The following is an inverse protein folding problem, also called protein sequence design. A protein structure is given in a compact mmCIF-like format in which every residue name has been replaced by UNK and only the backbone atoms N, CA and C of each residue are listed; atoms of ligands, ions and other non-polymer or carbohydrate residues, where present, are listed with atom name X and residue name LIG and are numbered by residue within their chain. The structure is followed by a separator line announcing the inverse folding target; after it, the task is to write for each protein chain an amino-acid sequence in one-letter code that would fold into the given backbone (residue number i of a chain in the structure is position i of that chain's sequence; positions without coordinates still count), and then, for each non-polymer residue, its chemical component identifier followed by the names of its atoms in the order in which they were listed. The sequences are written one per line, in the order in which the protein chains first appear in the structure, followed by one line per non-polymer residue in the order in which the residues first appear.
data_IF_249120277256
#
_entry.id   IF_249120277256
#
_cell.length_a   1.000
_cell.length_b   1.000
_cell.length_c   1.000
_cell.angle_alpha   90.00
_cell.angle_beta   90.00
_cell.angle_gamma   90.00
#
_symmetry.space_group_name_H-M   'P 1'
#
loop_
_entity.id
_entity.type
_entity.pdbx_description
1 polymer ?
#
# COMPACT_ATOMS: atom_id res chain seq x y z
N UNK A 1 -13.56 20.21 5.98
CA UNK A 1 -12.65 20.52 6.43
C UNK A 1 -11.36 19.39 6.38
N UNK A 2 -10.43 19.72 5.54
CA UNK A 2 -9.46 18.88 4.50
C UNK A 2 -8.47 18.56 6.34
N UNK A 3 -8.40 17.15 6.39
CA UNK A 3 -7.59 16.89 7.74
C UNK A 3 -6.39 17.23 7.40
N UNK A 4 -5.67 18.10 7.40
CA UNK A 4 -3.93 18.30 7.18
C UNK A 4 -2.91 17.61 8.42
N UNK A 5 -2.82 16.59 8.12
CA UNK A 5 -1.57 15.58 8.87
C UNK A 5 0.04 16.63 9.07
N UNK A 6 0.58 17.02 9.85
CA UNK A 6 1.64 17.05 10.58
C UNK A 6 2.65 16.49 9.33
N UNK A 7 3.87 17.34 9.35
CA UNK A 7 4.67 17.16 8.31
C UNK A 7 5.70 15.78 8.69
N UNK A 8 5.88 14.72 7.89
CA UNK A 8 6.37 13.65 8.60
C UNK A 8 8.19 13.97 9.32
N UNK A 9 8.51 13.17 10.21
CA UNK A 9 10.13 13.59 10.81
C UNK A 9 10.85 12.24 10.12
N UNK A 10 12.24 12.47 9.98
CA UNK A 10 12.79 11.63 10.14
C UNK A 10 13.39 10.66 11.55
N UNK A 11 12.82 11.40 12.51
CA UNK A 11 13.15 10.75 13.70
C UNK A 11 12.47 9.70 14.20
N UNK A 12 11.27 9.70 13.55
CA UNK A 12 10.48 8.45 13.48
C UNK A 12 10.97 7.18 12.84
N UNK A 13 12.13 7.34 12.63
CA UNK A 13 12.98 5.64 12.04
C UNK A 13 14.11 5.33 12.93
N UNK A 14 14.46 6.37 14.02
CA UNK A 14 14.90 6.38 14.83
C UNK A 14 14.45 6.54 16.23
N UNK A 15 13.61 5.77 16.27
CA UNK A 15 13.35 6.14 18.41
C UNK A 15 13.96 4.65 19.21
N UNK A 16 15.14 5.58 19.99
CA UNK A 16 16.29 4.66 20.63
C UNK A 16 15.71 3.65 21.44
N UNK A 17 15.50 2.58 21.00
CA UNK A 17 15.26 1.00 21.55
C UNK A 17 13.79 0.85 21.55
N UNK A 18 12.75 1.44 20.68
CA UNK A 18 12.15 1.32 20.50
C UNK A 18 11.45 0.90 19.07
N UNK A 19 11.21 -0.49 19.08
CA UNK A 19 10.64 -1.20 17.38
C UNK A 19 9.24 -0.13 17.23
N UNK A 20 8.90 -0.48 16.01
CA UNK A 20 7.31 -0.03 15.79
C UNK A 20 6.40 -0.97 16.19
N UNK A 21 5.32 -0.49 16.26
CA UNK A 21 4.19 -1.01 17.47
C UNK A 21 3.91 -2.21 16.90
N UNK A 22 3.52 -2.18 15.13
CA UNK A 22 2.91 -3.43 14.65
C UNK A 22 4.59 -4.73 14.25
N UNK A 23 5.44 -4.29 14.84
CA UNK A 23 6.58 -5.24 14.65
C UNK A 23 6.39 -6.75 15.27
N UNK A 24 6.72 -7.94 14.54
CA UNK A 24 6.63 -9.34 15.01
C UNK A 24 7.01 -9.40 15.98
N UNK A 25 8.21 -9.18 16.36
CA UNK A 25 9.19 -8.84 17.80
C UNK A 25 8.46 -8.75 19.32
N UNK A 26 7.53 -8.00 19.17
CA UNK A 26 7.06 -8.17 20.66
C UNK A 26 5.92 -9.78 20.15
N UNK A 27 5.77 -9.81 21.36
CA UNK A 27 4.92 -10.36 21.95
C UNK A 27 3.72 -10.23 21.95
N UNK A 28 3.71 -8.80 22.83
CA UNK A 28 2.41 -8.29 23.34
C UNK A 28 2.39 -6.77 22.49
N UNK A 29 0.71 -6.80 22.06
CA UNK A 29 0.47 -5.09 21.38
C UNK A 29 0.63 -3.85 22.68
N UNK A 30 0.33 -2.85 22.25
CA UNK A 30 0.83 -1.61 23.39
C UNK A 30 -0.22 -1.85 24.67
N UNK A 31 -1.32 -2.42 24.64
CA UNK A 31 -2.13 -2.58 25.83
C UNK A 31 -2.03 -3.57 26.71
N UNK A 32 -0.86 -4.39 26.30
CA UNK A 32 -0.17 -5.88 26.93
C UNK A 32 -0.96 -7.13 26.79
N UNK A 33 -1.74 -7.07 25.84
CA UNK A 33 -2.50 -8.15 25.60
C UNK A 33 -1.36 -9.10 24.33
N UNK A 34 -1.55 -10.55 24.52
CA UNK A 34 -0.46 -11.15 23.58
C UNK A 34 -1.25 -11.39 22.22
N UNK A 35 0.09 -11.12 21.04
CA UNK A 35 -1.07 -11.17 19.93
C UNK A 35 -1.48 -12.83 19.61
N UNK A 36 -2.71 -12.79 18.93
CA UNK A 36 -3.31 -13.98 18.99
C UNK A 36 -4.48 -14.35 19.94
N UNK A 37 -4.81 -13.73 21.06
CA UNK A 37 -5.53 -13.95 21.95
C UNK A 37 -6.90 -13.11 21.32
N UNK A 38 -8.38 -13.43 21.43
CA UNK A 38 -9.18 -13.08 20.98
C UNK A 38 -9.36 -11.62 21.10
N UNK A 39 -9.22 -11.06 22.63
CA UNK A 39 -9.16 -9.50 22.91
C UNK A 39 -8.29 -8.80 22.22
N UNK A 40 -7.29 -9.08 22.30
CA UNK A 40 -6.09 -8.41 20.81
C UNK A 40 -6.21 -8.29 19.52
N UNK A 41 -7.61 -9.04 19.38
CA UNK A 41 -8.35 -8.53 17.35
C UNK A 41 -9.43 -8.29 17.42
N UNK A 42 -9.71 -7.78 16.17
CA UNK A 42 -10.89 -7.48 15.83
C UNK A 42 -10.88 -7.45 14.23
N UNK A 43 -11.88 -8.82 14.21
CA UNK A 43 -12.12 -9.73 13.12
C UNK A 43 -10.38 -10.81 12.74
N UNK A 44 -9.87 -10.49 11.54
CA UNK A 44 -8.41 -11.03 11.64
C UNK A 44 -7.66 -9.94 12.15
N UNK A 45 -7.85 -8.93 12.30
CA UNK A 45 -6.62 -7.76 12.22
C UNK A 45 -6.46 -7.72 13.90
N UNK A 46 -4.75 -8.10 14.16
CA UNK A 46 -4.51 -7.58 15.10
C UNK A 46 -4.45 -5.66 15.73
N UNK A 47 -4.88 -5.90 16.89
CA UNK A 47 -5.42 -3.86 17.35
C UNK A 47 -4.00 -4.07 17.94
N UNK A 48 -3.07 -3.49 16.97
CA UNK A 48 -1.83 -2.64 17.77
C UNK A 48 -1.58 -1.30 18.58
N UNK A 49 -2.41 -0.44 18.24
CA UNK A 49 -2.71 0.43 19.11
C UNK A 49 -4.42 0.55 19.16
N UNK A 50 -4.83 0.58 20.41
CA UNK A 50 -6.67 0.55 20.51
C UNK A 50 -6.78 1.66 19.74
N UNK A 51 -7.94 1.25 19.20
CA UNK A 51 -8.84 2.57 18.05
C UNK A 51 -7.86 3.08 17.18
N UNK A 52 -6.74 3.42 17.10
CA UNK A 52 -5.72 3.84 15.88
C UNK A 52 -5.39 3.18 14.95
N UNK A 53 -4.80 1.96 15.26
CA UNK A 53 -3.81 1.13 14.24
C UNK A 53 -4.34 -0.48 14.38
N UNK A 54 -4.38 -1.09 13.41
CA UNK A 54 -4.62 -2.22 13.16
C UNK A 54 -3.73 -2.84 12.21
N UNK A 55 -3.27 -4.49 12.81
CA UNK A 55 -2.26 -4.77 11.51
C UNK A 55 -3.13 -6.34 10.75
N UNK A 56 -2.73 -6.37 10.05
CA UNK A 56 -2.97 -7.89 9.21
C UNK A 56 -2.03 -8.50 8.91
N UNK A 57 -1.42 -9.81 8.96
CA UNK A 57 -0.21 -10.58 8.68
C UNK A 57 -0.88 -12.14 7.54
N UNK A 58 0.01 -11.82 6.67
CA UNK A 58 -0.34 -12.97 5.41
C UNK A 58 1.32 -13.97 6.10
N UNK A 59 1.29 -15.12 5.69
CA UNK A 59 2.29 -16.22 5.70
C UNK A 59 3.69 -15.94 4.40
N UNK A 60 3.36 -15.64 3.54
CA UNK A 60 4.06 -15.75 2.27
C UNK A 60 4.78 -14.03 2.05
N UNK A 61 6.25 -14.22 1.77
CA UNK A 61 7.23 -13.50 1.71
C UNK A 61 7.49 -13.62 -0.24
N UNK A 62 7.70 -12.53 -1.26
CA UNK A 62 7.93 -12.61 -2.24
C UNK A 62 9.17 -13.51 -3.14
N UNK A 63 9.86 -13.27 -1.67
CA UNK A 63 10.85 -14.27 -2.01
C UNK A 63 11.48 -15.48 -1.56
N UNK A 64 9.98 -16.54 -1.03
CA UNK A 64 9.93 -17.36 -0.76
C UNK A 64 10.15 -18.58 -1.79
N UNK A 65 10.52 -19.54 -1.40
CA UNK A 65 10.75 -20.58 -2.40
C UNK A 65 9.98 -21.13 -3.60
N UNK A 66 8.61 -20.94 -2.89
CA UNK A 66 7.78 -21.85 -3.73
C UNK A 66 7.38 -20.37 -5.33
N UNK A 67 8.28 -19.74 -5.11
CA UNK A 67 8.34 -19.12 -6.84
C UNK A 67 9.45 -19.37 -7.35
N UNK A 68 9.53 -18.85 -8.77
CA UNK A 68 10.53 -19.10 -9.20
C UNK A 68 11.98 -18.29 -8.53
N UNK A 69 12.80 -18.75 -8.71
CA UNK A 69 14.08 -18.34 -8.78
C UNK A 69 14.30 -16.69 -9.53
N UNK A 70 14.11 -16.69 -10.77
CA UNK A 70 14.06 -15.51 -11.87
C UNK A 70 12.69 -14.14 -11.10
N UNK A 71 11.86 -14.45 -10.39
CA UNK A 71 10.88 -13.80 -10.12
C UNK A 71 11.09 -12.79 -8.65
N UNK A 72 11.90 -14.28 -7.92
CA UNK A 72 11.88 -13.21 -6.29
C UNK A 72 12.70 -12.59 -5.96
N UNK A 73 12.24 -11.25 -5.37
CA UNK A 73 12.32 -10.45 -5.01
C UNK A 73 12.42 -8.87 -6.45
N UNK A 74 11.52 -9.06 -7.28
CA UNK A 74 11.37 -8.35 -8.31
C UNK A 74 9.80 -8.26 -8.90
N UNK A 75 8.91 -9.09 -7.94
CA UNK A 75 7.16 -9.24 -8.52
C UNK A 75 6.92 -7.79 -7.20
N UNK A 76 7.46 -6.97 -6.60
CA UNK A 76 6.89 -6.62 -5.75
C UNK A 76 5.80 -5.19 -6.61
N UNK A 77 6.27 -4.75 -7.27
CA UNK A 77 4.89 -3.54 -7.80
C UNK A 77 3.88 -4.41 -8.24
N UNK A 78 4.09 -5.36 -9.06
CA UNK A 78 2.88 -6.05 -9.80
C UNK A 78 1.93 -6.60 -8.23
N UNK A 79 2.90 -7.11 -7.58
CA UNK A 79 1.88 -7.48 -6.06
C UNK A 79 1.07 -6.18 -5.10
N UNK A 80 1.49 -5.25 -5.37
CA UNK A 80 1.26 -3.67 -4.99
C UNK A 80 -0.30 -3.48 -5.74
N UNK A 81 0.01 -3.55 -7.01
CA UNK A 81 -1.29 -3.51 -8.23
C UNK A 81 -2.40 -4.40 -7.98
N UNK A 82 -2.05 -5.64 -7.30
CA UNK A 82 -3.23 -6.60 -7.12
C UNK A 82 -3.73 -6.57 -5.77
N UNK A 83 -2.60 -5.95 -4.81
CA UNK A 83 -3.73 -5.26 -3.64
C UNK A 83 -4.34 -4.16 -3.79
N UNK A 84 -4.04 -3.18 -4.69
CA UNK A 84 -4.65 -2.25 -4.90
C UNK A 84 -6.40 -2.97 -5.26
N UNK A 85 -6.26 -3.89 -6.71
CA UNK A 85 -7.05 -4.84 -7.19
C UNK A 85 -8.30 -5.33 -6.08
N UNK A 86 -7.32 -6.28 -4.80
CA UNK A 86 -8.34 -6.70 -3.91
C UNK A 86 -9.18 -5.15 -3.15
N UNK A 87 -8.52 -4.09 -3.06
CA UNK A 87 -9.08 -2.99 -2.25
C UNK A 87 -10.22 -2.75 -3.03
N UNK A 88 -10.51 -3.06 -4.05
CA UNK A 88 -11.64 -2.36 -4.73
C UNK A 88 -12.27 -3.36 -5.06
N UNK A 89 -12.25 -4.70 -4.66
CA UNK A 89 -13.49 -5.89 -4.80
C UNK A 89 -13.93 -5.96 -3.20
N UNK A 90 -13.27 -6.13 -2.36
CA UNK A 90 -14.04 -6.78 -0.73
C UNK A 90 -13.38 -5.65 0.14
N UNK A 91 -14.38 -5.67 1.23
CA UNK A 91 -14.84 -4.81 2.11
C UNK A 91 -13.05 -5.31 3.05
N UNK A 92 -12.34 -3.72 3.36
CA UNK A 92 -11.47 -3.99 4.12
C UNK A 92 -11.34 -4.65 5.30
N UNK A 93 -12.53 -4.92 5.66
CA UNK A 93 -13.03 -5.19 7.14
C UNK A 93 -12.87 -7.02 7.11
N UNK A 94 -13.10 -7.28 5.57
CA UNK A 94 -13.13 -8.72 5.37
C UNK A 94 -12.30 -9.66 4.70
N UNK A 95 -10.96 -8.62 5.19
CA UNK A 95 -9.81 -8.81 4.47
C UNK A 95 -8.81 -10.19 5.78
N UNK A 96 -8.13 -11.15 5.35
CA UNK A 96 -7.86 -12.24 5.97
C UNK A 96 -6.50 -12.57 5.37
N UNK A 97 -5.21 -13.38 6.26
CA UNK A 97 -3.82 -13.51 5.92
C UNK A 97 -3.98 -14.50 4.54
N UNK A 98 -5.20 -15.37 4.70
CA UNK A 98 -5.25 -15.75 3.12
C UNK A 98 -5.36 -15.40 2.13
N UNK A 99 -6.15 -13.72 2.32
CA UNK A 99 -6.15 -12.86 1.01
C UNK A 99 -4.68 -12.30 0.83
N UNK A 100 -4.17 -12.21 1.69
CA UNK A 100 -2.75 -11.41 1.99
C UNK A 100 -2.00 -12.26 0.78
N UNK A 101 -1.92 -13.69 1.39
CA UNK A 101 -1.32 -14.74 0.08
C UNK A 101 -1.61 -14.98 -1.22
N UNK A 102 -2.95 -14.41 -1.16
CA UNK A 102 -3.42 -14.74 -2.77
C UNK A 102 -3.28 -13.70 -3.36
N UNK A 103 -2.82 -12.56 -2.83
CA UNK A 103 -2.48 -11.34 -3.41
C UNK A 103 -0.76 -11.45 -3.77
N UNK A 104 -0.56 -11.99 -3.70
CA UNK A 104 1.29 -11.84 -3.08
C UNK A 104 1.59 -13.15 -4.36
N UNK A 105 0.65 -14.48 -4.77
CA UNK A 105 0.77 -15.60 -5.88
C UNK A 105 0.02 -14.63 -6.92
N UNK A 106 -1.00 -13.80 -6.95
CA UNK A 106 -1.47 -13.57 -8.72
C UNK A 106 -0.76 -12.39 -8.74
N UNK A 107 0.22 -11.74 -8.07
CA UNK A 107 0.84 -10.62 -8.17
C UNK A 107 2.13 -11.22 -8.55
N UNK A 108 2.89 -12.23 -8.30
CA UNK A 108 4.04 -13.03 -8.74
C UNK A 108 3.65 -13.62 -10.23
N UNK A 109 2.25 -13.84 -10.90
CA UNK A 109 2.10 -14.63 -12.04
C UNK A 109 1.78 -13.61 -12.51
N UNK A 110 0.92 -12.23 -12.27
CA UNK A 110 1.12 -11.25 -13.30
C UNK A 110 2.06 -9.98 -13.36
N UNK A 111 3.09 -10.14 -12.43
CA UNK A 111 4.71 -9.60 -12.77
C UNK A 111 4.97 -10.58 -13.89
N UNK A 112 4.99 -11.79 -14.28
CA UNK A 112 5.72 -13.57 -14.77
C UNK A 112 5.05 -12.71 -15.95
N UNK A 113 3.99 -12.51 -16.27
CA UNK A 113 3.42 -11.88 -17.56
C UNK A 113 3.49 -11.00 -18.21
N UNK A 114 3.60 -9.97 -17.47
CA UNK A 114 4.21 -8.13 -17.87
C UNK A 114 5.66 -9.02 -17.86
N UNK A 115 6.38 -9.47 -17.21
CA UNK A 115 7.95 -9.71 -17.72
C UNK A 115 8.29 -10.15 -19.06
N UNK A 116 7.15 -11.50 -19.20
CA UNK A 116 7.53 -12.03 -20.61
C UNK A 116 7.08 -11.41 -21.70
N UNK A 117 6.74 -10.06 -22.13
CA UNK A 117 6.53 -8.94 -22.82
C UNK A 117 7.62 -8.38 -23.37
N UNK A 118 8.84 -8.04 -22.23
CA UNK A 118 10.00 -7.56 -21.94
C UNK A 118 10.98 -8.13 -23.32
N UNK A 119 11.32 -6.93 -24.10
CA UNK A 119 12.48 -7.78 -24.87
C UNK A 119 13.86 -7.56 -24.47
N UNK A 120 14.28 -7.13 -23.62
CA UNK A 120 15.53 -6.54 -22.96
C UNK A 120 15.83 -7.60 -22.10
N UNK A 121 16.94 -8.48 -21.74
CA UNK A 121 17.23 -9.53 -21.05
C UNK A 121 18.12 -8.52 -20.31
N UNK A 122 17.40 -8.46 -18.50
CA UNK A 122 17.88 -8.03 -17.50
C UNK A 122 17.08 -6.24 -17.28
N UNK A 123 16.30 -6.30 -18.04
CA UNK A 123 15.52 -4.88 -17.75
C UNK A 123 15.02 -5.15 -16.55
N UNK A 124 15.03 -3.46 -15.46
CA UNK A 124 13.83 -3.79 -14.39
C UNK A 124 12.66 -3.41 -14.34
N UNK A 125 11.56 -4.37 -13.82
CA UNK A 125 10.13 -3.80 -13.94
C UNK A 125 9.49 -2.42 -13.71
N UNK A 126 9.29 -1.51 -14.25
CA UNK A 126 8.61 -0.53 -13.91
C UNK A 126 7.42 -0.89 -14.36
N UNK A 127 6.66 0.55 -13.32
CA UNK A 127 4.92 0.70 -13.02
C UNK A 127 4.17 0.28 -14.89
N UNK A 128 5.26 1.47 -15.73
CA UNK A 128 5.02 1.74 -17.47
C UNK A 128 5.25 0.50 -17.82
N UNK A 129 5.65 -0.70 -17.53
CA UNK A 129 5.89 -2.12 -18.00
C UNK A 129 5.14 -2.84 -17.71
N UNK A 130 4.08 -2.84 -16.75
CA UNK A 130 2.82 -3.79 -16.36
C UNK A 130 1.87 -3.95 -16.92
N UNK A 131 1.34 -4.98 -17.52
CA UNK A 131 0.40 -5.21 -18.47
C UNK A 131 -0.71 -4.62 -17.55
N UNK A 132 -1.46 -3.95 -18.75
CA UNK A 132 -2.87 -3.25 -18.57
C UNK A 132 -3.77 -4.68 -17.77
N UNK A 133 -3.85 -5.78 -18.77
CA UNK A 133 -4.62 -6.70 -17.92
C UNK A 133 -4.03 -7.48 -16.46
N UNK A 134 -4.85 -7.22 -15.63
CA UNK A 134 -4.61 -8.30 -14.06
C UNK A 134 -5.95 -9.13 -13.19
N UNK A 135 -5.13 -9.79 -13.09
CA UNK A 135 -6.07 -10.81 -12.37
C UNK A 135 -5.94 -11.11 -11.00
N UNK A 136 -7.32 -11.27 -10.27
CA UNK A 136 -7.12 -11.73 -8.78
C UNK A 136 -8.09 -12.82 -8.14
N UNK A 137 -7.34 -13.98 -8.92
CA UNK A 137 -8.10 -15.14 -8.68
C UNK A 137 -9.21 -15.24 -10.19
N UNK A 138 -10.40 -15.41 -10.13
CA UNK A 138 -11.31 -15.28 -11.33
C UNK A 138 -11.72 -13.92 -11.56
N UNK A 139 -11.43 -13.13 -10.67
CA UNK A 139 -11.89 -11.42 -11.19
C UNK A 139 -10.80 -10.74 -12.02
N UNK A 140 -11.19 -10.74 -13.25
CA UNK A 140 -10.39 -9.69 -14.40
C UNK A 140 -10.38 -8.11 -14.00
N UNK A 141 -9.66 -7.31 -13.83
CA UNK A 141 -8.91 -6.19 -14.00
C UNK A 141 -8.32 -5.21 -15.42
N UNK A 142 -8.94 -4.57 -15.98
CA UNK A 142 -8.27 -3.47 -16.69
C UNK A 142 -7.56 -2.62 -16.07
N UNK A 143 -6.15 -2.34 -15.38
CA UNK A 143 -5.73 -1.64 -14.58
C UNK A 143 -5.33 -0.45 -15.83
N UNK A 144 -4.97 1.08 -14.99
CA UNK A 144 -4.88 2.49 -15.12
C UNK A 144 -3.76 2.33 -13.98
N UNK A 145 -2.26 2.97 -14.55
CA UNK A 145 -1.64 3.63 -13.44
C UNK A 145 -0.83 4.96 -14.29
N UNK A 146 -1.22 5.99 -13.73
CA UNK A 146 -0.49 7.08 -13.74
C UNK A 146 0.31 7.84 -12.75
N UNK A 147 1.22 8.55 -13.17
CA UNK A 147 1.92 9.46 -11.82
C UNK A 147 1.25 10.37 -11.76
N UNK A 148 1.01 10.80 -10.39
CA UNK A 148 -0.17 11.49 -9.68
C UNK A 148 0.91 12.51 -9.56
N UNK A 149 1.79 12.84 -8.42
CA UNK A 149 2.33 13.24 -7.49
C UNK A 149 3.88 13.10 -7.08
N UNK A 150 4.74 14.00 -6.85
CA UNK A 150 6.29 14.02 -6.43
C UNK A 150 6.49 14.48 -5.49
N UNK A 151 7.47 14.15 -4.89
CA UNK A 151 8.05 15.54 -3.54
C UNK A 151 9.57 14.58 -3.09
N UNK A 152 9.97 15.59 -2.02
CA UNK A 152 11.29 15.00 -1.29
C UNK A 152 10.83 15.15 0.17
N UNK A 153 10.68 13.53 0.57
CA UNK A 153 11.03 13.60 1.69
C UNK A 153 11.48 14.19 2.93
N UNK A 154 10.91 14.71 3.74
CA UNK A 154 11.46 15.72 5.35
C UNK A 154 11.85 16.49 4.49
N UNK A 155 11.24 17.14 3.82
CA UNK A 155 11.51 18.37 3.11
C UNK A 155 10.65 19.17 3.55
N UNK A 156 10.88 20.75 4.24
CA UNK A 156 10.08 22.04 4.28
C UNK A 156 9.54 22.00 3.37
N UNK A 157 7.90 21.98 2.91
CA UNK A 157 7.37 22.10 2.04
C UNK A 157 7.39 23.47 1.26
N UNK A 158 7.01 23.87 0.17
CA UNK A 158 7.25 25.37 -0.36
C UNK A 158 6.14 25.30 -1.88
N UNK A 159 5.65 26.04 -2.28
CA UNK A 159 4.54 26.09 -3.52
C UNK A 159 4.97 25.18 -4.23
N UNK A 160 6.02 24.62 -5.02
CA UNK A 160 6.54 24.24 -5.79
C UNK A 160 7.34 22.66 -5.69
N UNK A 161 6.98 22.27 -4.03
CA UNK A 161 7.99 21.29 -3.84
C UNK A 161 7.06 20.89 -2.14
N UNK A 162 6.43 19.30 -2.77
CA UNK A 162 5.49 18.61 -1.75
C UNK A 162 6.97 17.72 -1.00
N UNK A 163 6.41 17.55 0.09
CA UNK A 163 6.59 16.59 1.00
C UNK A 163 5.71 15.47 1.58
N UNK A 164 6.21 14.61 1.74
CA UNK A 164 4.90 13.22 1.74
C UNK A 164 3.95 13.51 2.52
N UNK A 165 4.11 14.30 3.54
CA UNK A 165 2.44 14.48 4.08
C UNK A 165 1.17 15.48 3.11
N UNK A 166 1.78 16.30 2.32
CA UNK A 166 1.40 17.43 1.57
C UNK A 166 0.81 16.22 0.37
N UNK A 167 1.60 15.48 -0.43
CA UNK A 167 1.58 14.66 -1.27
C UNK A 167 0.86 13.90 -1.14
N UNK A 168 0.43 13.25 0.31
CA UNK A 168 -0.56 12.11 0.26
C UNK A 168 -1.80 13.16 0.53
N UNK A 169 -1.92 14.30 1.30
CA UNK A 169 -3.00 15.25 1.34
C UNK A 169 -4.07 15.38 0.01
N UNK A 170 -2.94 15.70 -1.07
CA UNK A 170 -3.36 15.82 -2.12
C UNK A 170 -3.63 14.40 -2.95
N UNK A 171 -3.12 13.62 -2.93
CA UNK A 171 -3.63 12.15 -3.41
C UNK A 171 -4.84 11.75 -3.06
N UNK A 172 -5.12 11.84 -1.37
CA UNK A 172 -6.35 10.94 -1.32
C UNK A 172 -7.80 11.99 -1.28
N UNK A 173 -7.06 13.63 -1.83
CA UNK A 173 -8.30 14.63 -2.01
C UNK A 173 -8.78 14.13 -3.63
N UNK A 174 -7.92 13.22 -3.71
CA UNK A 174 -8.78 13.27 -5.52
C UNK A 174 -8.59 11.58 -5.97
N UNK A 175 -7.79 11.03 -5.71
CA UNK A 175 -7.89 9.21 -5.65
C UNK A 175 -7.96 8.38 -4.87
N UNK A 176 -8.13 7.20 -4.74
CA UNK A 176 -8.50 6.08 -3.68
C UNK A 176 -7.37 5.24 -3.18
N UNK A 177 -6.91 4.50 -4.39
CA UNK A 177 -5.82 3.38 -3.98
C UNK A 177 -4.29 4.34 -4.96
N UNK A 178 -3.14 3.79 -4.53
CA UNK A 178 -2.03 4.25 -5.39
C UNK A 178 -0.50 3.61 -4.50
N UNK A 179 0.20 3.45 -5.30
CA UNK A 179 1.90 2.89 -5.05
C UNK A 179 2.57 4.31 -4.60
N UNK A 180 3.09 3.98 -3.22
CA UNK A 180 4.02 5.61 -3.36
C UNK A 180 5.36 4.81 -3.57
N UNK A 181 6.58 5.24 -4.22
CA UNK A 181 7.58 4.77 -4.74
C UNK A 181 9.08 5.28 -3.99
N UNK A 182 9.92 4.81 -3.41
CA UNK A 182 11.28 5.80 -2.82
C UNK A 182 12.48 4.78 -3.48
N UNK A 183 12.70 5.34 -3.96
CA UNK A 183 14.52 4.58 -4.53
C UNK A 183 13.65 3.34 -4.79
N UNK A 184 14.21 2.07 -4.01
CA UNK A 184 14.12 0.81 -4.52
C UNK A 184 12.87 -0.48 -3.67
N UNK A 185 12.39 0.70 -2.47
CA UNK A 185 10.86 1.02 -1.76
C UNK A 185 9.89 1.08 -2.44
N UNK A 186 8.70 0.38 -2.20
CA UNK A 186 7.44 0.65 -2.78
C UNK A 186 6.41 0.29 -1.71
N UNK A 187 5.49 0.94 -1.26
CA UNK A 187 4.00 -0.18 -0.80
C UNK A 187 2.97 0.27 -1.46
N UNK A 188 1.95 -0.24 -1.17
CA UNK A 188 0.47 0.21 -2.04
C UNK A 188 -0.40 1.05 -0.85
N UNK A 189 -1.02 2.08 -1.02
CA UNK A 189 -2.31 3.04 -0.15
C UNK A 189 -3.22 2.77 -0.61
N UNK A 190 -4.10 3.04 0.12
CA UNK A 190 -5.62 3.38 -0.01
C UNK A 190 -6.62 3.64 0.48
N UNK A 191 -7.81 4.23 0.35
CA UNK A 191 -8.91 4.87 1.21
C UNK A 191 -10.40 3.70 0.84
N UNK A 192 -10.69 2.98 1.84
CA UNK A 192 -11.54 2.62 1.36
C UNK A 192 -12.69 3.13 2.55
N UNK A 193 -14.09 3.71 1.98
CA UNK A 193 -15.36 3.97 2.34
C UNK A 193 -16.09 3.00 2.78
N UNK A 194 -16.80 2.79 3.38
CA UNK A 194 -17.33 1.96 4.52
C UNK A 194 -17.23 0.47 5.03
N UNK A 195 -17.68 -0.26 5.79
CA UNK A 195 -18.69 0.55 7.20
C UNK A 195 -17.48 0.58 8.33
N UNK A 196 -16.38 1.57 7.92
CA UNK A 196 -14.81 1.66 8.92
C UNK A 196 -13.70 2.72 8.70
N UNK A 197 -14.07 3.23 7.22
CA UNK A 197 -13.53 4.48 6.85
C UNK A 197 -11.82 4.70 7.11
N UNK A 198 -11.53 3.86 6.30
CA UNK A 198 -9.75 3.65 7.07
C UNK A 198 -8.96 3.82 6.17
N UNK A 199 -7.70 4.46 5.93
CA UNK A 199 -6.77 4.28 5.20
C UNK A 199 -5.86 2.91 5.25
N UNK A 200 -5.53 2.23 4.54
CA UNK A 200 -4.43 1.70 4.32
C UNK A 200 -2.84 1.59 3.69
N UNK A 201 -1.73 0.89 4.52
CA UNK A 201 -0.92 0.48 3.62
C UNK A 201 -0.74 -0.68 3.52
N UNK A 202 0.07 -1.30 2.63
CA UNK A 202 0.03 -2.67 2.01
C UNK A 202 1.65 -2.61 1.72
N UNK A 203 2.50 -3.95 2.84
CA UNK A 203 4.36 -4.06 2.06
C UNK A 203 4.11 -5.26 1.98
N UNK A 204 4.89 -5.86 1.34
CA UNK A 204 5.30 -7.40 1.13
C UNK A 204 6.87 -7.07 0.66
N UNK A 205 7.69 -6.14 0.84
CA UNK A 205 8.93 -6.14 0.93
C UNK A 205 9.72 -6.28 2.33
N UNK A 206 9.13 -6.43 3.51
CA UNK A 206 9.72 -6.23 4.52
C UNK A 206 10.16 -7.92 5.29
N UNK A 207 11.35 -7.53 5.42
CA UNK A 207 11.78 -8.71 5.56
C UNK A 207 13.19 -8.66 6.85
N UNK A 208 13.55 -9.67 7.72
CA UNK A 208 14.39 -9.14 8.75
C UNK A 208 14.18 -7.90 9.87
N UNK A 209 15.25 -7.59 10.46
CA UNK A 209 15.24 -6.55 11.46
C UNK A 209 14.65 -5.13 10.70
N UNK A 210 13.80 -4.18 11.38
CA UNK A 210 13.28 -4.47 12.77
C UNK A 210 12.09 -4.96 12.85
N UNK A 211 11.40 -5.41 11.99
CA UNK A 211 9.90 -5.73 11.56
C UNK A 211 10.01 -7.43 12.57
N UNK A 212 10.80 -8.13 11.91
CA UNK A 212 10.92 -9.43 11.41
C UNK A 212 11.99 -10.01 12.43
N UNK A 213 12.08 -11.23 12.94
CA UNK A 213 13.43 -11.57 13.28
C UNK A 213 14.27 -12.31 12.06
N UNK A 214 15.34 -12.94 12.20
CA UNK A 214 16.55 -12.93 11.44
C UNK A 214 15.78 -14.02 10.46
N UNK A 215 15.85 -14.05 8.88
CA UNK A 215 15.35 -15.14 7.88
C UNK A 215 14.01 -14.88 7.99
N UNK A 216 12.97 -13.97 7.96
CA UNK A 216 12.10 -13.90 8.62
C UNK A 216 11.52 -12.87 7.71
N UNK A 217 10.05 -13.38 7.21
CA UNK A 217 9.22 -11.88 6.10
C UNK A 217 8.00 -12.34 6.11
N UNK A 218 7.22 -11.45 5.74
CA UNK A 218 5.38 -11.95 5.41
C UNK A 218 5.37 -10.84 4.38
N UNK A 219 4.37 -10.64 4.00
CA UNK A 219 3.25 -9.54 3.22
C UNK A 219 2.31 -8.97 5.04
N UNK A 220 2.13 -7.61 4.69
CA UNK A 220 0.99 -7.42 5.73
C UNK A 220 0.54 -6.34 5.64
N UNK A 221 -0.67 -5.90 6.12
CA UNK A 221 -1.54 -4.39 5.70
C UNK A 221 -1.59 -4.04 6.93
N UNK A 222 -1.05 -2.66 7.45
CA UNK A 222 -1.57 -1.86 8.52
C UNK A 222 -3.17 -1.01 7.85
N UNK A 223 -3.61 -0.69 9.14
CA UNK A 223 -4.88 -0.33 8.59
C UNK A 223 -5.39 1.18 9.79
N UNK A 224 -5.42 1.93 9.44
CA UNK A 224 -6.10 3.46 10.49
C UNK A 224 -6.88 4.02 9.95
N UNK A 225 -7.50 4.59 10.73
CA UNK A 225 -9.11 5.82 10.90
C UNK A 225 -8.04 7.27 10.20
N UNK A 226 -6.68 7.21 10.44
CA UNK A 226 -5.69 8.95 10.76
C UNK A 226 -4.96 8.79 9.75
N UNK A 227 -5.10 9.54 8.85
CA UNK A 227 -3.72 10.47 7.62
C UNK A 227 -2.58 10.28 8.79
N UNK A 228 -2.73 10.78 9.71
CA UNK A 228 -1.31 11.35 10.43
C UNK A 228 -0.82 9.80 11.07
N UNK A 229 -1.30 8.76 11.43
CA UNK A 229 -0.83 7.44 11.85
C UNK A 229 -0.25 6.96 10.39
N UNK A 230 -1.44 6.51 9.17
CA UNK A 230 -0.84 6.38 7.79
C UNK A 230 0.72 6.58 7.45
N UNK A 231 0.72 8.10 7.54
CA UNK A 231 2.04 8.79 7.17
C UNK A 231 3.26 8.10 7.80
N UNK A 232 2.93 8.35 9.15
CA UNK A 232 4.00 7.46 9.89
C UNK A 232 4.51 6.15 10.05
N UNK A 233 3.24 5.19 9.43
CA UNK A 233 3.58 3.80 9.23
C UNK A 233 4.35 3.90 8.10
N UNK A 234 3.75 4.79 6.70
CA UNK A 234 4.58 4.43 5.98
C UNK A 234 6.06 5.26 5.71
N UNK A 235 6.36 6.33 6.83
CA UNK A 235 7.85 6.53 6.73
C UNK A 235 8.92 5.36 7.34
N UNK A 236 8.14 4.91 8.93
CA UNK A 236 8.67 3.81 9.37
C UNK A 236 8.61 2.68 8.42
N UNK A 237 7.51 2.42 7.66
CA UNK A 237 8.14 1.07 6.12
C UNK A 237 8.99 1.29 5.32
N UNK A 238 9.01 2.32 4.87
CA UNK A 238 9.60 2.99 3.69
C UNK A 238 11.09 2.81 4.40
N UNK A 239 12.09 3.15 5.52
CA UNK A 239 13.45 2.93 6.52
C UNK A 239 13.58 3.84 5.22
N UNK A 240 14.05 5.22 4.97
CA UNK A 240 14.24 6.11 4.54
C UNK A 240 15.27 7.46 4.93
N UNK A 241 16.59 6.74 5.82
CA UNK A 241 17.20 7.77 6.87
C UNK A 241 17.63 8.79 6.11
N UNK A 242 17.21 9.31 5.56
CA UNK A 242 17.95 10.50 4.49
C UNK A 242 16.86 11.45 4.34
N UNK A 243 17.37 12.74 4.59
CA UNK A 243 16.72 13.66 3.66
C UNK A 243 16.31 14.31 2.16
N UNK A 244 15.62 14.83 1.87
CA UNK A 244 15.42 15.18 0.23
C UNK A 244 15.64 14.18 -0.29
N UNK A 245 15.04 13.05 -0.25
CA UNK A 245 15.25 11.77 -1.36
C UNK A 245 13.97 12.11 -2.02
N UNK A 246 13.91 11.57 -3.41
CA UNK A 246 12.99 12.03 -4.02
C UNK A 246 12.15 10.24 -3.78
N UNK A 247 10.60 11.26 -4.00
CA UNK A 247 9.33 10.41 -3.99
C UNK A 247 8.65 10.45 -5.11
N UNK A 248 7.56 9.36 -5.73
CA UNK A 248 6.83 9.24 -6.81
C UNK A 248 5.43 8.70 -6.00
N UNK A 249 4.40 9.04 -6.39
CA UNK A 249 2.55 8.69 -6.19
C UNK A 249 2.47 8.36 -7.47
N UNK A 250 2.11 7.46 -7.95
CA UNK A 250 1.06 7.00 -8.61
C UNK A 250 -0.41 6.68 -8.12
N UNK A 251 -1.35 6.84 -8.97
CA UNK A 251 -2.69 6.13 -8.89
C UNK A 251 -2.64 4.72 -9.58
N UNK A 252 -3.67 3.93 -8.92
CA UNK A 252 -3.94 2.77 -9.53
C UNK A 252 -5.69 2.58 -9.39
N UNK A 253 -6.07 2.95 -11.01
CA UNK A 253 -7.51 2.58 -11.03
C UNK A 253 -7.43 1.88 -11.72
N UNK A 254 -8.73 0.88 -11.61
CA UNK A 254 -8.98 -0.06 -12.15
C UNK A 254 -10.82 -0.62 -12.33
N UNK A 255 -11.14 -0.97 -13.90
CA UNK A 255 -12.13 -1.61 -14.42
C UNK A 255 -12.16 -3.09 -14.15
N UNK A 256 -13.18 -3.17 -13.86
CA UNK A 256 -13.69 -4.63 -13.80
C UNK A 256 -14.11 -5.46 -15.33
N UNK A 257 -13.44 -6.61 -15.50
CA UNK A 257 -14.25 -6.78 -16.77
C UNK A 257 -15.94 -7.29 -16.64
N UNK A 258 -16.80 -6.71 -17.30
CA UNK A 258 -18.06 -7.33 -17.00
C UNK A 258 -18.77 -6.10 -16.25
N UNK A 259 -18.07 -4.66 -15.88
CA UNK A 259 -18.95 -3.69 -15.20
C UNK A 259 -19.32 -2.89 -16.38
N UNK A 260 -20.40 -2.49 -16.83
CA UNK A 260 -20.86 -1.58 -17.69
C UNK A 260 -20.65 0.00 -16.95
N UNK A 261 -19.99 0.72 -17.89
CA UNK A 261 -19.86 2.25 -17.45
C UNK A 261 -21.05 2.84 -17.30
N UNK A 262 -21.10 3.60 -16.07
CA UNK A 262 -22.31 4.22 -15.74
C UNK A 262 -22.01 5.77 -16.55
N UNK A 263 -22.61 6.57 -17.59
CA UNK A 263 -22.40 7.27 -18.61
C UNK A 263 -21.92 8.74 -17.15
N UNK A 264 -21.44 9.31 -17.39
CA UNK A 264 -21.30 10.94 -16.58
C UNK A 264 -22.94 11.84 -16.87
N UNK A 265 -23.38 11.91 -16.06
CA UNK A 265 -24.76 12.90 -16.25
C UNK A 265 -24.39 13.95 -17.05
N UNK A 266 -24.92 14.10 -17.94
CA UNK A 266 -25.48 15.05 -18.95
C UNK A 266 -25.30 16.14 -17.77
N UNK A 267 -24.04 17.23 -17.87
CA UNK A 267 -24.20 18.51 -17.38
C UNK A 267 -25.71 19.40 -18.15
N UNK A 268 -26.42 19.56 -17.26
CA UNK A 268 -27.80 20.64 -18.20
C UNK A 268 -27.49 22.16 -18.46
N UNK A 269 -27.67 22.03 -20.06
CA UNK A 269 -26.80 23.28 -20.50
C UNK A 269 -28.31 24.12 -19.99
N UNK A 270 -28.02 24.42 -18.99
CA UNK A 270 -29.22 26.18 -18.90
C UNK A 270 -29.27 27.44 -19.61
N UNK A 271 -29.96 27.00 -21.05
CA UNK A 271 -30.43 28.05 -21.95
C UNK A 271 -31.11 28.49 -21.35
N UNK A 272 -30.74 30.10 -20.85
CA UNK A 272 -31.53 31.14 -20.63
C UNK A 272 -32.43 31.37 -21.95
N UNK A 273 -33.51 31.08 -22.09
CA UNK A 273 -34.41 32.31 -22.78
C UNK A 273 -34.46 33.53 -22.38
N UNK A 274 -35.07 34.29 -23.80
CA UNK A 274 -35.14 35.65 -23.87
C UNK A 274 -36.21 36.48 -22.67
#
# INVERSE_FOLDING_TARGET
MAFKAKNESIHWQNLEGCLPAWSRRYQRNTTGHYREEPVSKLNEYDIEIEDRLWSLWGSLHPEAPVFPSKSRGRQYLAIYVVACCAASVFNLMDWSGRLLDTIVVNGNKYFEESYAQIKAKDHELSLENLNIDCALESVKFVVHIEHVCYGKLYCVPTFNRMNLSEALSYFFAHYRFGIVKVRKRALAIGLCPDPGEGYFMYDCQAKDLPLFPKQQGASYLLRTRHLQVLLYCIVVTLDVPITNVRFSIHKVEMMREGEEEVPEPLQKTNKKVK
#
